data_IF_161473944676
#
_entry.id   IF_161473944676
#
_cell.length_a   1.000
_cell.length_b   1.000
_cell.length_c   1.000
_cell.angle_alpha   90.00
_cell.angle_beta   90.00
_cell.angle_gamma   90.00
#
_symmetry.space_group_name_H-M   'P 1'
#
loop_
_entity.id
_entity.type
_entity.pdbx_description
1 polymer ?
#
# COMPACT_ATOMS: atom_id res chain seq x y z
N UNK A 1 3.22 -19.30 -35.55
CA UNK A 1 2.69 -17.68 -35.88
C UNK A 1 1.37 -17.21 -36.05
N UNK A 2 1.31 -15.76 -35.56
CA UNK A 2 -0.26 -15.72 -35.77
C UNK A 2 -0.92 -15.23 -36.88
N UNK A 3 -1.83 -15.94 -37.62
CA UNK A 3 -2.28 -16.16 -39.26
C UNK A 3 -2.31 -14.29 -39.50
N UNK A 4 -2.64 -14.01 -40.46
CA UNK A 4 -2.28 -12.32 -41.41
C UNK A 4 -3.63 -13.23 -41.22
N UNK A 5 -4.77 -14.01 -41.70
CA UNK A 5 -6.37 -13.80 -41.97
C UNK A 5 -6.99 -14.06 -40.89
N UNK A 6 -6.69 -14.14 -39.44
CA UNK A 6 -6.75 -13.55 -38.12
C UNK A 6 -7.07 -12.84 -37.90
N UNK A 7 -5.92 -11.99 -38.16
CA UNK A 7 -5.48 -10.67 -37.98
C UNK A 7 -6.99 -9.66 -38.36
N UNK A 8 -7.31 -9.59 -39.71
CA UNK A 8 -8.30 -9.04 -40.88
C UNK A 8 -9.46 -9.55 -40.14
N UNK A 9 -9.88 -10.43 -40.01
CA UNK A 9 -11.30 -10.30 -39.22
C UNK A 9 -11.35 -9.91 -37.42
N UNK A 10 -9.84 -9.61 -36.76
CA UNK A 10 -10.25 -9.36 -35.22
C UNK A 10 -9.66 -7.73 -35.14
N UNK A 11 -10.18 -7.04 -35.94
CA UNK A 11 -9.45 -5.56 -36.05
C UNK A 11 -10.62 -4.76 -34.97
N UNK A 12 -11.38 -5.26 -34.51
CA UNK A 12 -12.47 -4.67 -33.56
C UNK A 12 -12.06 -5.22 -32.53
N UNK A 13 -11.16 -6.73 -32.20
CA UNK A 13 -10.68 -6.96 -30.85
C UNK A 13 -9.03 -6.71 -30.76
N UNK A 14 -8.05 -6.18 -31.63
CA UNK A 14 -6.90 -5.85 -31.49
C UNK A 14 -7.23 -4.21 -31.21
N UNK A 15 -8.21 -3.77 -31.69
CA UNK A 15 -8.70 -2.44 -31.22
C UNK A 15 -8.83 -2.52 -29.55
N UNK A 16 -9.44 -3.22 -29.02
CA UNK A 16 -10.34 -3.24 -28.08
C UNK A 16 -8.95 -3.91 -26.81
N UNK A 17 -7.95 -4.76 -27.29
CA UNK A 17 -7.26 -4.88 -26.67
C UNK A 17 -5.61 -4.12 -26.46
N UNK A 18 -5.72 -3.20 -27.67
CA UNK A 18 -4.53 -2.13 -27.79
C UNK A 18 -5.30 -1.21 -26.69
N UNK A 19 -6.70 -1.14 -26.63
CA UNK A 19 -7.15 0.56 -25.72
C UNK A 19 -7.91 1.72 -26.42
N UNK A 20 -7.90 1.15 -28.13
CA UNK A 20 -8.89 1.95 -28.13
C UNK A 20 -9.98 2.12 -28.64
N UNK A 21 -10.66 1.25 -28.35
CA UNK A 21 -12.45 0.84 -27.92
C UNK A 21 -12.79 1.62 -26.98
N UNK A 22 -12.27 1.86 -25.98
CA UNK A 22 -12.75 2.22 -24.77
C UNK A 22 -11.64 2.48 -23.23
N UNK A 23 -11.96 3.34 -22.32
CA UNK A 23 -11.26 3.62 -21.41
C UNK A 23 -11.85 3.32 -20.41
N UNK A 24 -11.00 2.35 -19.55
CA UNK A 24 -10.89 1.44 -18.51
C UNK A 24 -10.18 2.49 -17.25
N UNK A 25 -11.06 2.39 -15.86
CA UNK A 25 -10.63 2.98 -14.49
C UNK A 25 -10.20 2.19 -14.39
N UNK A 26 -9.10 2.64 -12.96
CA UNK A 26 -8.74 1.83 -11.91
C UNK A 26 -9.39 1.96 -10.63
N UNK A 27 -9.78 2.97 -10.58
CA UNK A 27 -10.54 3.92 -9.50
C UNK A 27 -11.24 2.49 -8.61
N UNK A 28 -10.77 2.36 -7.21
CA UNK A 28 -11.46 1.58 -6.91
C UNK A 28 -11.02 -0.39 -6.60
N UNK A 29 -10.20 -0.26 -7.71
CA UNK A 29 -9.62 -1.48 -7.92
C UNK A 29 -8.20 -2.06 -7.76
N UNK A 30 -8.07 -2.55 -7.24
CA UNK A 30 -6.39 -3.38 -6.36
C UNK A 30 -5.95 -3.43 -7.78
N UNK A 31 -4.62 -2.57 -7.61
CA UNK A 31 -3.82 -2.90 -8.92
C UNK A 31 -2.16 -3.43 -7.75
N UNK A 32 -2.00 -4.48 -8.44
CA UNK A 32 -0.62 -5.32 -7.94
C UNK A 32 0.67 -4.59 -8.50
N UNK A 33 1.54 -4.38 -7.53
CA UNK A 33 2.57 -3.66 -7.32
C UNK A 33 2.49 -2.14 -6.58
N UNK A 34 1.17 -1.62 -6.26
CA UNK A 34 0.75 -0.09 -5.85
C UNK A 34 0.60 -0.21 -4.67
N UNK A 35 0.78 -1.40 -4.20
CA UNK A 35 0.26 -1.33 -2.77
C UNK A 35 1.67 -1.56 -1.54
N UNK A 36 2.98 -0.94 -2.07
CA UNK A 36 3.76 -0.70 -1.29
C UNK A 36 3.67 0.57 -0.51
N UNK A 37 3.89 0.76 0.38
CA UNK A 37 3.83 2.00 1.56
C UNK A 37 4.72 2.60 2.66
N UNK A 38 5.39 3.17 2.53
CA UNK A 38 6.15 3.53 4.27
C UNK A 38 6.01 4.55 5.02
N UNK A 39 5.62 4.43 6.21
CA UNK A 39 5.39 5.71 7.29
C UNK A 39 7.10 5.67 8.24
N UNK A 40 6.97 6.81 8.11
CA UNK A 40 8.59 7.25 9.46
C UNK A 40 7.86 7.15 11.06
N UNK A 41 7.80 6.28 11.68
CA UNK A 41 7.18 7.08 12.93
C UNK A 41 8.49 7.17 13.70
N UNK A 42 8.23 8.32 13.83
CA UNK A 42 9.33 8.63 14.98
C UNK A 42 9.04 8.70 16.63
N UNK A 43 9.05 8.13 17.37
CA UNK A 43 8.84 7.50 18.79
C UNK A 43 9.57 8.43 19.34
N UNK A 44 9.13 9.36 20.23
CA UNK A 44 10.19 10.30 21.16
C UNK A 44 10.77 9.27 22.13
N UNK A 45 11.45 9.78 22.83
CA UNK A 45 12.03 9.26 24.29
C UNK A 45 11.38 9.63 25.26
N UNK A 46 10.81 9.06 26.57
CA UNK A 46 9.87 9.23 27.35
C UNK A 46 11.18 9.32 28.24
N UNK A 47 11.63 10.86 29.15
CA UNK A 47 12.30 10.18 30.99
C UNK A 47 11.44 9.57 31.45
N UNK A 48 12.33 8.69 32.62
CA UNK A 48 12.04 7.36 33.62
C UNK A 48 12.32 8.07 34.61
N UNK A 49 11.86 8.58 35.83
CA UNK A 49 12.01 8.68 36.37
C UNK A 49 12.24 7.97 38.03
N UNK A 50 13.50 7.50 37.91
CA UNK A 50 13.10 6.14 38.70
C UNK A 50 13.66 6.08 40.12
N UNK A 51 13.99 7.48 41.24
CA UNK A 51 13.92 7.38 42.43
C UNK A 51 12.98 8.79 42.45
N UNK A 52 12.42 8.46 43.97
CA UNK A 52 11.03 9.08 44.38
C UNK A 52 10.35 9.21 43.61
N UNK A 53 9.39 7.75 43.16
CA UNK A 53 8.35 7.31 42.14
C UNK A 53 7.22 6.97 43.28
N UNK A 54 6.07 7.84 43.49
CA UNK A 54 4.82 6.83 44.08
C UNK A 54 5.19 5.75 43.00
N UNK A 55 4.78 4.52 44.62
CA UNK A 55 5.41 3.05 44.27
C UNK A 55 6.80 2.57 44.30
N UNK A 56 7.48 3.65 45.15
CA UNK A 56 8.93 3.12 45.37
C UNK A 56 9.56 2.31 44.69
N UNK A 57 10.61 1.68 44.86
CA UNK A 57 11.70 0.77 44.52
C UNK A 57 11.18 -0.45 43.95
N UNK A 58 11.97 -1.14 42.47
CA UNK A 58 11.38 -2.23 41.81
C UNK A 58 9.99 -2.48 41.66
N UNK A 59 9.46 -1.49 41.73
CA UNK A 59 7.75 -1.61 40.82
C UNK A 59 7.69 -1.06 39.30
N UNK A 60 6.83 -1.59 38.75
CA UNK A 60 6.67 -1.08 37.31
C UNK A 60 6.41 0.22 36.84
N UNK A 61 7.30 0.82 36.18
CA UNK A 61 6.70 2.15 35.74
C UNK A 61 5.18 2.07 35.23
N UNK A 62 4.69 3.29 35.99
CA UNK A 62 3.36 4.26 35.03
C UNK A 62 3.40 4.04 33.60
N UNK A 63 2.51 3.70 32.61
CA UNK A 63 2.45 4.19 31.52
C UNK A 63 2.13 5.85 31.80
N UNK A 64 2.91 6.26 31.47
CA UNK A 64 2.38 7.83 30.97
C UNK A 64 2.29 8.05 29.03
N UNK A 65 1.07 8.55 29.03
CA UNK A 65 0.41 8.45 27.92
C UNK A 65 0.88 10.01 27.58
#
# INVERSE_FOLDING_TARGET
PISLDQIVNCEQDVSALMGFAGFDTTKNKKVAGNYEGAVKINKPRRYRQYMNRKGGFNRPLDYIA
#
